data_IF_290210337387
#
_entry.id   IF_290210337387
#
_cell.length_a   1.000
_cell.length_b   1.000
_cell.length_c   1.000
_cell.angle_alpha   90.00
_cell.angle_beta   90.00
_cell.angle_gamma   90.00
#
_symmetry.space_group_name_H-M   'P 1'
#
loop_
_entity.id
_entity.type
_entity.pdbx_description
1 polymer ?
#
# COMPACT_ATOMS: atom_id res chain seq x y z
N UNK A 1 15.49 19.88 4.24
CA UNK A 1 15.80 19.32 3.63
C UNK A 1 15.11 17.79 3.48
N UNK A 2 13.52 17.76 3.24
CA UNK A 2 12.75 16.76 3.57
C UNK A 2 13.29 15.18 3.72
N UNK A 3 13.33 14.29 4.60
CA UNK A 3 13.91 13.05 4.58
C UNK A 3 12.60 12.18 4.04
N UNK A 4 12.99 11.76 2.83
CA UNK A 4 11.78 10.89 2.42
C UNK A 4 11.31 9.96 3.05
N UNK A 5 11.78 9.18 4.08
CA UNK A 5 12.00 8.31 5.31
C UNK A 5 10.61 8.80 6.64
N UNK A 6 10.72 10.63 5.93
CA UNK A 6 9.61 11.03 7.14
C UNK A 6 8.14 10.22 6.58
N UNK A 7 7.55 9.83 5.22
CA UNK A 7 6.52 9.58 4.66
C UNK A 7 6.43 8.11 5.03
N UNK A 8 7.20 7.35 5.76
CA UNK A 8 7.09 6.00 6.39
C UNK A 8 6.84 6.13 8.04
N UNK A 9 6.91 7.19 8.64
CA UNK A 9 6.68 6.94 10.08
C UNK A 9 5.43 6.84 10.73
N UNK A 10 5.35 5.65 11.29
CA UNK A 10 3.71 5.69 12.13
C UNK A 10 3.07 6.90 12.49
N UNK A 11 1.80 6.87 12.32
CA UNK A 11 1.12 8.09 12.99
C UNK A 11 -0.06 8.07 12.83
N UNK A 12 -0.65 9.04 13.50
CA UNK A 12 -2.30 9.00 13.81
C UNK A 12 -3.59 8.37 12.43
N UNK A 13 -2.67 9.00 11.54
CA UNK A 13 -3.40 8.70 9.83
C UNK A 13 -2.68 7.26 9.09
N UNK A 14 -1.26 7.08 9.44
CA UNK A 14 -0.56 5.90 9.04
C UNK A 14 -0.02 4.98 10.04
N UNK A 15 -0.31 3.67 9.48
CA UNK A 15 0.38 2.37 10.23
C UNK A 15 1.28 1.84 9.70
N UNK A 16 2.40 2.19 9.68
CA UNK A 16 3.49 1.14 8.72
C UNK A 16 4.24 0.43 9.45
N UNK A 17 3.98 0.38 10.46
CA UNK A 17 4.68 -0.89 11.10
C UNK A 17 3.36 -2.06 11.21
N UNK A 18 2.52 -1.54 11.20
CA UNK A 18 1.49 -2.82 11.32
C UNK A 18 1.66 -4.48 10.08
N UNK A 19 1.95 -5.28 10.70
CA UNK A 19 2.38 -6.65 10.39
C UNK A 19 1.62 -7.05 9.24
N UNK A 20 0.25 -7.09 9.48
CA UNK A 20 -0.96 -6.99 7.99
C UNK A 20 -0.69 -6.15 6.97
N UNK A 21 0.09 -4.93 7.28
CA UNK A 21 0.27 -3.87 5.77
C UNK A 21 1.62 -3.95 5.48
N UNK A 22 2.77 -4.49 6.21
CA UNK A 22 3.99 -5.11 5.60
C UNK A 22 4.07 -6.60 4.78
N UNK A 23 3.55 -7.42 5.15
CA UNK A 23 2.65 -8.74 4.70
C UNK A 23 2.32 -8.58 3.40
N UNK A 24 1.59 -7.48 3.43
CA UNK A 24 0.77 -7.46 2.14
C UNK A 24 1.72 -6.40 1.10
N UNK A 25 2.17 -5.76 1.64
CA UNK A 25 3.00 -5.09 0.72
C UNK A 25 4.17 -5.45 -0.32
N UNK A 26 4.64 -6.96 0.88
CA UNK A 26 5.85 -8.08 0.43
C UNK A 26 5.69 -8.94 -0.60
N UNK A 27 3.74 -9.53 -0.58
CA UNK A 27 3.31 -10.77 -1.55
C UNK A 27 3.32 -9.51 -2.73
N UNK A 28 2.73 -8.21 -2.30
CA UNK A 28 2.57 -8.12 -3.84
C UNK A 28 3.67 -7.65 -4.60
N UNK A 29 4.54 -7.25 -3.65
CA UNK A 29 6.09 -7.24 -5.11
C UNK A 29 6.70 -7.98 -4.81
N UNK A 30 6.82 -9.55 -4.42
CA UNK A 30 7.54 -10.47 -4.46
C UNK A 30 6.81 -11.56 -5.45
N UNK A 31 5.59 -10.98 -6.12
CA UNK A 31 5.03 -11.01 -7.03
C UNK A 31 4.88 -10.61 -8.40
N UNK A 32 5.69 -9.38 -8.49
CA UNK A 32 6.35 -8.66 -9.26
C UNK A 32 7.81 -8.61 -10.32
N UNK A 33 8.07 -9.10 -11.45
CA UNK A 33 9.59 -8.96 -11.85
C UNK A 33 10.19 -8.00 -11.79
N UNK A 34 9.60 -6.79 -11.94
CA UNK A 34 10.74 -5.16 -11.89
C UNK A 34 9.51 -4.37 -11.42
N UNK A 35 10.11 -3.06 -10.96
CA UNK A 35 9.56 -2.13 -10.16
C UNK A 35 8.00 -1.53 -11.24
N UNK A 36 8.03 -1.61 -12.56
CA UNK A 36 6.73 -1.06 -12.75
C UNK A 36 5.29 -1.82 -12.94
N UNK A 37 5.71 -3.28 -12.82
CA UNK A 37 4.65 -4.56 -12.20
C UNK A 37 4.77 -4.15 -10.86
N UNK A 38 5.60 -3.88 -9.87
CA UNK A 38 5.24 -4.03 -8.43
C UNK A 38 4.25 -2.31 -8.55
N UNK A 39 4.76 -1.46 -8.97
CA UNK A 39 3.74 -0.25 -8.85
C UNK A 39 2.38 -0.46 -9.19
N UNK A 40 2.11 -1.12 -10.61
CA UNK A 40 1.28 -1.74 -11.01
C UNK A 40 0.52 -2.54 -10.17
N UNK A 41 0.80 -3.12 -9.59
CA UNK A 41 -0.07 -4.22 -8.37
C UNK A 41 -0.59 -3.62 -6.82
N UNK A 42 -0.27 -2.42 -6.60
CA UNK A 42 -0.03 -1.71 -5.15
C UNK A 42 -0.57 -1.38 -5.89
N UNK A 43 -0.69 -0.35 -7.01
CA UNK A 43 -2.34 0.73 -7.35
C UNK A 43 -3.47 -0.41 -7.87
N UNK A 44 -3.43 -1.41 -8.58
CA UNK A 44 -4.61 -1.93 -8.68
C UNK A 44 -5.20 -3.00 -7.32
N UNK A 45 -4.52 -3.20 -6.40
CA UNK A 45 -5.26 -3.62 -5.13
C UNK A 45 -5.53 -2.39 -4.22
N UNK A 46 -5.09 -1.55 -4.40
CA UNK A 46 -5.53 -0.31 -3.65
C UNK A 46 -6.87 0.27 -3.99
N UNK A 47 -7.05 0.05 -5.40
CA UNK A 47 -8.20 0.64 -5.90
C UNK A 47 -9.19 -0.52 -6.47
N UNK A 48 -9.06 -1.57 -6.19
CA UNK A 48 -10.09 -2.85 -6.66
C UNK A 48 -10.19 -3.75 -5.59
N UNK A 49 -8.88 -3.47 -4.52
CA UNK A 49 -9.60 -4.63 -3.03
C UNK A 49 -9.79 -4.26 -1.92
N UNK A 50 -9.49 -2.76 -1.72
CA UNK A 50 -10.01 -1.91 -0.32
C UNK A 50 -11.25 -1.43 -1.06
N UNK A 51 -12.26 -1.59 0.19
CA UNK A 51 -13.43 -1.20 -0.06
C UNK A 51 -13.44 -0.05 0.38
N UNK A 52 -14.04 1.14 -0.71
CA UNK A 52 -14.19 2.65 -0.59
C UNK A 52 -15.04 2.95 -0.26
N UNK A 53 -15.52 4.53 0.37
CA UNK A 53 -16.83 4.49 1.23
C UNK A 53 -17.84 4.39 -0.01
N UNK A 54 -17.36 4.84 -0.66
CA UNK A 54 -18.26 4.64 -2.64
C UNK A 54 -18.77 3.67 -2.67
N UNK A 55 -18.27 2.18 -2.79
CA UNK A 55 -18.72 1.02 -2.86
C UNK A 55 -19.44 0.32 -2.07
N UNK A 56 -19.48 1.09 -0.83
CA UNK A 56 -20.19 0.33 0.43
C UNK A 56 -21.91 0.87 0.36
N UNK A 57 -21.95 1.58 -0.94
CA UNK A 57 -23.43 2.73 -0.84
C UNK A 57 -24.27 2.96 -2.19
N UNK A 58 -23.22 2.24 -3.40
CA UNK A 58 -23.29 2.41 -4.66
C UNK A 58 -24.69 1.32 -4.83
#
# INVERSE_FOLDING_TARGET
MDDITDYLKDSEIMDYNSSMIQEKALKLSLDSKNQLETIKNIYEFVRDEILHSLDING
#
